data_IF_107995009993
#
_entry.id   IF_107995009993
#
_cell.length_a   1.000
_cell.length_b   1.000
_cell.length_c   1.000
_cell.angle_alpha   90.00
_cell.angle_beta   90.00
_cell.angle_gamma   90.00
#
_symmetry.space_group_name_H-M   'P 1'
#
loop_
_entity.id
_entity.type
_entity.pdbx_description
1 polymer ?
#
# COMPACT_ATOMS: atom_id res chain seq x y z
N UNK A 1 -9.83 15.79 4.80
CA UNK A 1 -8.91 14.76 4.56
C UNK A 1 -9.65 13.50 5.10
N UNK A 2 -9.29 12.08 4.41
CA UNK A 2 -9.95 11.07 4.14
C UNK A 2 -8.98 9.71 4.93
N UNK A 3 -9.27 9.08 5.47
CA UNK A 3 -8.78 7.84 6.27
C UNK A 3 -7.84 7.28 5.78
N UNK A 4 -7.50 7.15 4.75
CA UNK A 4 -6.66 6.39 4.33
C UNK A 4 -5.22 7.35 4.23
N UNK A 5 -5.77 8.61 3.93
CA UNK A 5 -4.47 9.74 3.98
C UNK A 5 -3.66 9.70 5.44
N UNK A 6 -4.39 10.13 6.24
CA UNK A 6 -4.31 9.98 7.55
C UNK A 6 -3.71 8.48 8.27
N UNK A 7 -4.07 7.41 8.16
CA UNK A 7 -3.06 6.21 8.30
C UNK A 7 -2.06 6.17 7.85
N UNK A 8 -1.90 6.34 6.87
CA UNK A 8 -0.25 6.28 5.99
C UNK A 8 0.37 7.35 6.43
N UNK A 9 -0.11 8.08 7.18
CA UNK A 9 0.62 9.75 7.34
C UNK A 9 1.06 9.26 8.63
N UNK A 10 0.20 8.79 9.52
CA UNK A 10 0.72 7.98 10.91
C UNK A 10 1.74 7.05 10.53
N UNK A 11 1.10 6.13 10.09
CA UNK A 11 2.23 5.05 9.67
C UNK A 11 3.40 5.15 9.27
N UNK A 12 3.85 6.51 8.66
CA UNK A 12 5.01 6.87 8.61
C UNK A 12 5.68 7.98 9.57
N UNK A 13 4.98 8.62 10.63
CA UNK A 13 5.54 9.41 11.58
C UNK A 13 5.80 8.30 12.18
N UNK A 14 5.04 7.23 12.61
CA UNK A 14 5.60 6.96 13.63
C UNK A 14 6.55 5.79 13.51
N UNK A 15 6.85 5.68 12.17
CA UNK A 15 7.94 4.83 11.84
C UNK A 15 7.64 2.66 11.90
N UNK A 16 6.21 2.87 12.13
CA UNK A 16 5.71 1.47 11.88
C UNK A 16 5.87 0.97 10.18
N UNK A 17 5.63 1.82 9.50
CA UNK A 17 6.14 1.63 8.35
C UNK A 17 7.25 2.61 7.78
N UNK A 18 8.36 2.35 6.82
CA UNK A 18 8.95 3.41 6.17
C UNK A 18 8.34 3.74 4.54
N UNK A 19 7.83 3.15 3.64
CA UNK A 19 7.44 3.48 2.33
C UNK A 19 5.93 2.93 2.09
N UNK A 20 5.09 4.16 1.92
CA UNK A 20 3.40 3.63 1.53
C UNK A 20 3.40 3.46 0.37
N UNK A 21 3.47 2.64 -0.42
CA UNK A 21 2.79 2.28 -1.89
C UNK A 21 1.31 2.09 -1.91
N UNK A 22 0.94 3.20 -3.31
CA UNK A 22 -0.61 3.79 -3.01
C UNK A 22 -0.70 4.18 -4.85
N UNK A 23 -2.07 5.01 -4.83
CA UNK A 23 -1.99 5.16 -6.07
C UNK A 23 -2.24 7.22 -6.05
N UNK A 24 -1.89 7.68 -6.74
CA UNK A 24 -1.93 9.17 -6.89
C UNK A 24 -2.67 9.77 -8.04
N UNK A 25 -2.78 11.26 -8.45
CA UNK A 25 -3.25 11.32 -9.66
C UNK A 25 -2.25 11.37 -10.51
N UNK A 26 -2.68 11.29 -11.76
CA UNK A 26 -2.43 11.67 -13.12
C UNK A 26 -2.59 12.47 -14.31
N UNK A 27 -1.97 12.74 -15.02
CA UNK A 27 -2.81 13.52 -15.89
C UNK A 27 -3.79 12.64 -16.45
N UNK A 28 -4.89 13.32 -17.09
CA UNK A 28 -6.15 12.48 -18.03
C UNK A 28 -7.57 12.16 -17.09
N UNK A 29 -7.19 12.45 -15.71
CA UNK A 29 -7.57 11.68 -14.61
C UNK A 29 -7.82 10.58 -14.75
N UNK A 30 -6.65 9.91 -14.65
CA UNK A 30 -5.91 8.61 -14.07
C UNK A 30 -4.89 8.70 -13.10
N UNK A 31 -4.70 7.49 -12.68
CA UNK A 31 -4.30 7.70 -11.19
C UNK A 31 -2.65 6.48 -11.69
N UNK A 32 -1.47 6.58 -11.17
CA UNK A 32 -0.26 6.28 -11.31
C UNK A 32 0.27 5.97 -9.95
N UNK A 33 1.15 4.59 -9.71
CA UNK A 33 1.40 4.67 -8.49
C UNK A 33 2.07 5.40 -7.83
N UNK A 34 2.24 5.54 -6.31
CA UNK A 34 2.58 6.83 -5.59
C UNK A 34 3.47 5.66 -4.54
N UNK A 35 4.66 6.56 -4.59
CA UNK A 35 5.61 6.04 -3.31
C UNK A 35 5.40 6.91 -2.30
N UNK A 36 5.48 6.57 -0.96
CA UNK A 36 5.04 7.88 -0.09
C UNK A 36 6.41 7.10 1.35
N UNK A 37 7.35 8.03 1.38
CA UNK A 37 8.55 7.88 2.29
C UNK A 37 8.34 9.08 3.40
N UNK A 38 7.74 9.85 3.44
CA UNK A 38 7.19 10.91 4.74
C UNK A 38 6.08 11.44 4.36
N UNK A 39 5.24 11.79 5.94
CA UNK A 39 3.64 11.70 6.32
C UNK A 39 3.26 12.54 5.10
N UNK A 40 4.09 13.83 4.65
CA UNK A 40 3.40 15.04 3.64
C UNK A 40 3.22 14.33 2.82
N UNK A 41 4.09 13.33 2.25
CA UNK A 41 3.46 12.66 0.78
C UNK A 41 2.02 11.52 0.63
N UNK A 42 1.70 11.23 2.04
CA UNK A 42 0.63 10.69 2.12
C UNK A 42 -0.52 11.31 1.91
N UNK A 43 -0.30 12.75 1.57
CA UNK A 43 -1.62 13.24 2.02
C UNK A 43 -2.30 13.34 0.31
N UNK A 44 -1.43 13.01 -0.76
CA UNK A 44 -1.65 12.97 -1.91
C UNK A 44 -2.44 11.66 -2.83
N UNK A 45 -2.35 10.50 -1.52
CA UNK A 45 -3.08 9.03 -1.65
C UNK A 45 -4.12 9.62 -2.23
N UNK A 46 -5.12 8.73 -3.26
CA UNK A 46 -6.45 8.45 -3.72
C UNK A 46 -6.73 6.88 -3.62
N UNK A 47 -7.51 6.79 -3.55
CA UNK A 47 -8.66 5.25 -3.81
C UNK A 47 -10.02 5.59 -4.20
N UNK A 48 -9.76 5.01 -5.63
CA UNK A 48 -11.19 4.71 -6.23
C UNK A 48 -11.18 3.82 -7.51
N UNK A 49 -12.14 4.55 -7.91
CA UNK A 49 -12.48 3.28 -9.06
C UNK A 49 -11.21 3.24 -10.31
N UNK A 50 -11.01 4.30 -9.98
CA UNK A 50 -9.64 4.62 -11.30
C UNK A 50 -7.85 4.00 -11.03
N UNK A 51 -8.66 3.50 -9.59
CA UNK A 51 -6.96 2.48 -8.74
C UNK A 51 -7.11 0.89 -9.73
N UNK A 52 -6.57 1.18 -11.20
CA UNK A 52 -6.40 -0.24 -11.48
C UNK A 52 -4.98 -1.17 -11.44
N UNK A 53 -3.78 -0.16 -11.25
CA UNK A 53 -2.80 -0.87 -11.45
C UNK A 53 -2.39 -1.82 -10.24
N UNK A 54 -1.49 -2.88 -10.56
CA UNK A 54 -1.03 -3.82 -9.33
C UNK A 54 -0.24 -3.98 -8.81
N UNK A 55 -0.26 -3.09 -7.89
CA UNK A 55 0.61 -2.66 -6.64
C UNK A 55 2.04 -4.14 -6.43
N UNK A 56 0.83 -4.87 -6.74
CA UNK A 56 1.70 -6.25 -5.67
C UNK A 56 3.37 -6.58 -6.54
N UNK A 57 3.44 -5.97 -7.95
CA UNK A 57 4.43 -6.22 -8.44
C UNK A 57 6.12 -5.64 -7.96
N UNK A 58 5.59 -4.17 -7.21
CA UNK A 58 6.79 -3.61 -6.75
C UNK A 58 7.07 -4.15 -5.39
N UNK A 59 6.66 -5.68 -4.77
CA UNK A 59 6.91 -5.87 -3.26
C UNK A 59 7.71 -7.11 -3.55
N UNK A 60 8.36 -7.18 -5.04
CA UNK A 60 9.31 -7.99 -5.37
C UNK A 60 10.78 -7.53 -5.29
N UNK A 61 10.72 -6.51 -5.47
CA UNK A 61 11.78 -5.51 -5.90
C UNK A 61 12.57 -4.83 -4.51
N UNK A 62 13.88 -5.66 -3.95
CA UNK A 62 14.05 -5.34 -2.47
C UNK A 62 15.19 -3.74 -2.49
N UNK A 63 15.20 -3.56 -3.72
CA UNK A 63 15.93 -2.05 -3.95
C UNK A 63 15.02 -1.08 -3.64
N UNK A 64 13.35 -0.88 -4.21
CA UNK A 64 12.41 -0.15 -3.59
C UNK A 64 12.18 -0.54 -1.89
N UNK A 65 12.07 -1.36 -1.39
CA UNK A 65 11.28 -1.76 -0.36
C UNK A 65 11.85 -1.05 1.10
N UNK A 66 13.70 -1.49 0.63
CA UNK A 66 14.46 -1.43 1.69
C UNK A 66 14.44 -1.92 3.08
N UNK A 67 14.93 -1.48 4.03
CA UNK A 67 15.19 -2.61 5.47
C UNK A 67 14.16 -2.18 6.01
N UNK A 68 13.10 -1.89 6.16
CA UNK A 68 11.72 -1.17 6.68
C UNK A 68 10.78 -2.17 6.42
N UNK A 69 9.47 -2.20 6.88
CA UNK A 69 8.00 -2.41 6.69
C UNK A 69 7.30 -1.45 5.22
N UNK A 70 6.83 -2.06 4.99
CA UNK A 70 6.17 -1.63 3.41
C UNK A 70 4.76 -1.50 3.63
N UNK A 71 3.67 -0.30 3.40
CA UNK A 71 2.49 -0.33 3.68
C UNK A 71 1.64 -0.31 2.22
N UNK A 72 1.04 -1.32 2.00
CA UNK A 72 0.65 -1.22 0.40
C UNK A 72 -0.79 -1.10 0.54
N UNK A 73 -0.93 -0.45 -0.15
CA UNK A 73 -2.52 0.03 -0.11
C UNK A 73 -3.40 -1.38 -1.63
N UNK A 74 -3.68 -1.74 -0.84
CA UNK A 74 -4.19 -2.95 -1.78
C UNK A 74 -6.08 -2.78 -2.36
N UNK A 75 -6.16 -3.25 -3.73
CA UNK A 75 -7.39 -3.05 -3.96
C UNK A 75 -7.47 -4.79 -3.98
N UNK A 76 -8.73 -5.83 -4.29
CA UNK A 76 -9.01 -6.79 -4.39
C UNK A 76 -8.40 -7.70 -5.66
N UNK A 77 -7.62 -6.66 -6.37
CA UNK A 77 -6.89 -7.92 -7.42
C UNK A 77 -5.46 -8.03 -6.57
N UNK A 78 -4.84 -6.89 -6.10
CA UNK A 78 -3.75 -6.40 -5.64
C UNK A 78 -3.75 -7.37 -4.78
N UNK A 79 -4.61 -7.61 -3.95
CA UNK A 79 -4.43 -8.90 -2.30
C UNK A 79 -4.68 -9.83 -3.08
N UNK A 80 -4.97 -10.61 -4.06
CA UNK A 80 -4.61 -11.67 -4.59
C UNK A 80 -3.71 -12.17 -5.17
N UNK A 81 -2.78 -11.30 -5.73
CA UNK A 81 -1.72 -10.82 -6.20
C UNK A 81 -0.60 -11.14 -4.98
N UNK A 82 -0.73 -10.34 -3.58
CA UNK A 82 -0.54 -10.91 -2.63
C UNK A 82 -0.60 -11.61 -1.94
N UNK A 83 -1.24 -12.97 -2.21
CA UNK A 83 -1.54 -13.89 -1.60
C UNK A 83 -0.47 -15.11 -2.71
N UNK A 84 -1.04 -14.87 -3.52
CA UNK A 84 -0.12 -15.71 -4.61
C UNK A 84 1.28 -15.68 -4.59
N UNK A 85 2.16 -14.17 -3.90
CA UNK A 85 3.13 -14.18 -4.03
C UNK A 85 3.85 -14.64 -2.56
N UNK A 86 2.62 -15.04 -1.55
CA UNK A 86 3.24 -15.19 -0.59
C UNK A 86 3.75 -16.79 -0.18
N UNK A 87 2.33 -17.56 -1.02
CA UNK A 87 2.34 -18.32 -1.21
C UNK A 87 3.36 -19.26 -2.28
N UNK A 88 4.07 -18.40 -2.34
CA UNK A 88 5.35 -18.63 -3.50
C UNK A 88 6.63 -18.13 -2.72
N UNK A 89 6.46 -18.07 -1.72
CA UNK A 89 7.26 -17.37 -0.66
C UNK A 89 8.33 -16.10 -1.04
N UNK A 90 7.31 -15.34 -2.00
CA UNK A 90 8.28 -13.79 -2.79
C UNK A 90 8.35 -12.79 -1.72
N UNK A 91 7.32 -13.00 -1.03
CA UNK A 91 7.00 -12.21 0.29
C UNK A 91 6.69 -12.45 2.08
N UNK A 92 7.74 -11.51 2.65
CA UNK A 92 7.87 -12.28 3.47
C UNK A 92 6.63 -11.14 4.10
N UNK A 93 5.69 -11.08 5.78
CA UNK A 93 4.83 -10.54 6.65
C UNK A 93 5.41 -9.51 7.55
N UNK A 94 7.11 -10.10 7.50
CA UNK A 94 7.44 -9.41 8.59
C UNK A 94 7.92 -7.75 8.44
N UNK A 95 7.79 -7.80 6.93
CA UNK A 95 8.11 -6.61 6.27
C UNK A 95 7.18 -5.44 5.45
N UNK A 96 5.29 -6.38 5.43
CA UNK A 96 4.77 -5.81 4.78
C UNK A 96 3.44 -5.51 5.62
N UNK A 97 2.64 -4.39 5.60
CA UNK A 97 1.39 -4.26 6.38
C UNK A 97 0.51 -3.80 4.74
N UNK A 98 -0.76 -4.22 5.00
CA UNK A 98 -1.75 -4.08 4.03
C UNK A 98 -2.96 -3.55 4.45
N UNK A 99 -3.06 -2.23 3.59
CA UNK A 99 -4.16 -1.27 3.61
C UNK A 99 -5.45 -1.23 2.97
N UNK A 100 -6.51 -1.82 3.10
CA UNK A 100 -7.67 -1.64 2.15
C UNK A 100 -9.05 -0.99 2.46
N UNK A 101 -9.51 -0.05 2.02
CA UNK A 101 -10.88 0.66 1.76
C UNK A 101 -12.16 -0.09 1.54
N UNK A 102 -12.94 -0.20 2.39
CA UNK A 102 -13.97 -0.16 1.90
C UNK A 102 -15.18 -0.14 2.67
N UNK A 103 -15.94 0.96 2.16
CA UNK A 103 -17.47 1.58 2.57
C UNK A 103 -16.71 2.35 3.63
N UNK A 104 -15.70 3.64 3.22
CA UNK A 104 -14.75 4.59 3.84
C UNK A 104 -14.02 4.38 4.57
N UNK A 105 -14.07 2.88 5.29
CA UNK A 105 -13.16 2.69 6.35
C UNK A 105 -11.79 1.84 6.01
N UNK A 106 -10.66 2.14 6.78
CA UNK A 106 -9.54 1.72 6.22
C UNK A 106 -9.20 0.48 7.56
N UNK A 107 -8.92 -0.41 6.65
CA UNK A 107 -8.42 -1.86 7.79
C UNK A 107 -7.19 -1.86 7.09
N UNK A 108 -6.53 -2.38 8.18
CA UNK A 108 -4.44 -2.75 8.34
C UNK A 108 -4.59 -4.32 8.48
N UNK A 109 -3.65 -4.82 8.09
CA UNK A 109 -3.69 -6.71 8.21
C UNK A 109 -2.36 -6.42 8.25
N UNK A 110 -1.54 -6.88 9.24
CA UNK A 110 -0.49 -7.25 9.35
C UNK A 110 0.48 -8.51 9.32
N UNK A 111 -1.21 -9.54 8.83
CA UNK A 111 -0.21 -10.91 9.03
C UNK A 111 -1.01 -11.55 7.03
N UNK A 112 -0.33 -12.34 6.60
CA UNK A 112 -1.67 -12.83 5.26
C UNK A 112 -2.74 -14.02 5.85
N UNK A 113 -2.62 -14.31 7.03
CA UNK A 113 -3.89 -14.99 7.15
C UNK A 113 -4.79 -14.13 7.84
N UNK A 114 -5.05 -12.70 8.09
CA UNK A 114 -5.71 -12.00 8.19
C UNK A 114 -6.53 -11.23 6.73
N UNK A 115 -5.65 -11.58 5.66
CA UNK A 115 -6.39 -10.73 4.45
C UNK A 115 -7.22 -11.44 3.79
#
# INVERSE_FOLDING_TARGET
>A
MDKLTEKAAALLREGAATLVIGYGEDKGNKTRPLFCRIPEEAARLVYDGRCIHNLAVYLTKPELLGAGRTAVVATIPVLRSILQLAAENQLSEDKLLVLTVADGEVMQFDTFAAV
#
